data_IF_179666248864
#
_entry.id   IF_179666248864
#
_cell.length_a   1.000
_cell.length_b   1.000
_cell.length_c   1.000
_cell.angle_alpha   90.00
_cell.angle_beta   90.00
_cell.angle_gamma   90.00
#
_symmetry.space_group_name_H-M   'P 1'
#
loop_
_entity.id
_entity.type
_entity.pdbx_description
1 polymer ?
#
# COMPACT_ATOMS: atom_id res chain seq x y z
N UNK A 1 22.40 9.04 9.46
CA UNK A 1 20.94 9.58 9.27
C UNK A 1 20.69 9.34 7.73
N UNK A 2 20.05 8.78 7.00
CA UNK A 2 19.18 9.73 5.96
C UNK A 2 18.43 10.44 5.67
N UNK A 3 17.49 11.31 6.43
CA UNK A 3 17.18 12.42 6.37
C UNK A 3 17.40 13.71 6.08
N UNK A 4 18.58 13.93 6.34
CA UNK A 4 19.51 15.21 5.46
C UNK A 4 19.68 15.30 4.00
N UNK A 5 19.89 13.54 3.85
CA UNK A 5 20.35 13.79 2.13
C UNK A 5 19.31 13.81 1.39
N UNK A 6 18.03 13.06 1.90
CA UNK A 6 16.39 13.07 1.17
C UNK A 6 16.24 14.31 1.27
N UNK A 7 16.66 15.69 2.53
CA UNK A 7 15.87 16.65 1.92
C UNK A 7 17.08 17.38 1.03
N UNK A 8 17.77 17.42 1.04
CA UNK A 8 19.41 17.83 -0.17
C UNK A 8 19.04 17.07 -1.55
N UNK A 9 18.28 16.13 -1.68
CA UNK A 9 18.14 15.32 -2.59
C UNK A 9 16.69 16.12 -3.49
N UNK A 10 15.91 17.14 -2.49
CA UNK A 10 14.73 17.29 -2.87
C UNK A 10 13.21 16.81 -2.37
N UNK A 11 13.66 15.78 -1.67
CA UNK A 11 12.29 14.76 -0.89
C UNK A 11 11.74 15.76 -0.12
N UNK A 12 10.29 15.86 -0.35
CA UNK A 12 9.91 16.14 1.04
C UNK A 12 8.82 15.58 1.64
N UNK A 13 8.71 13.99 1.50
CA UNK A 13 8.04 13.24 2.22
C UNK A 13 8.58 12.30 1.62
N UNK A 14 8.25 11.17 2.86
CA UNK A 14 8.76 9.56 3.25
C UNK A 14 7.52 8.78 3.73
N UNK A 15 7.36 7.06 2.93
CA UNK A 15 6.27 6.75 2.97
C UNK A 15 6.85 5.26 2.89
N UNK A 16 7.79 5.06 3.76
CA UNK A 16 8.29 3.71 4.18
C UNK A 16 8.13 2.77 5.30
N UNK A 17 7.23 3.61 6.36
CA UNK A 17 7.19 3.28 7.58
C UNK A 17 5.73 2.30 7.32
N UNK A 18 5.37 0.98 7.68
CA UNK A 18 4.68 0.63 7.60
C UNK A 18 3.74 0.29 9.38
N UNK A 19 2.45 0.30 9.15
CA UNK A 19 1.88 0.26 10.69
C UNK A 19 0.23 -0.50 10.41
N UNK A 20 0.76 -1.62 10.44
CA UNK A 20 -0.24 -2.56 9.46
C UNK A 20 -1.57 -2.54 10.31
N UNK A 21 -3.06 -2.02 9.04
CA UNK A 21 -4.24 -2.06 9.73
C UNK A 21 -4.12 -0.84 11.21
N UNK A 22 -3.51 -0.03 11.28
CA UNK A 22 -3.31 0.82 13.27
C UNK A 22 -4.53 1.27 12.43
N UNK A 23 -4.82 2.05 13.54
CA UNK A 23 -6.23 2.78 13.90
C UNK A 23 -5.37 4.57 13.50
N UNK A 24 -6.15 5.26 13.17
CA UNK A 24 -6.38 6.64 12.82
C UNK A 24 -4.66 7.55 13.23
N UNK A 25 -4.17 6.39 12.05
CA UNK A 25 -2.86 6.78 11.02
C UNK A 25 -2.89 8.46 10.66
N UNK A 26 -1.92 9.32 10.96
CA UNK A 26 -1.58 10.41 10.28
C UNK A 26 0.05 10.43 9.44
N UNK A 27 -0.07 11.70 9.13
CA UNK A 27 1.16 11.95 8.88
C UNK A 27 1.62 12.65 9.90
N UNK A 28 3.32 12.68 10.15
CA UNK A 28 4.26 13.06 11.22
C UNK A 28 5.61 13.63 10.23
N UNK A 29 5.79 14.59 11.27
CA UNK A 29 7.22 15.39 10.92
C UNK A 29 8.47 14.64 11.63
N UNK A 30 9.13 13.96 10.53
CA UNK A 30 10.03 13.37 10.73
C UNK A 30 11.60 14.27 11.40
N UNK A 31 11.40 15.66 10.84
CA UNK A 31 12.77 16.37 11.06
C UNK A 31 13.10 16.76 9.72
N UNK A 32 14.13 17.82 9.65
CA UNK A 32 14.77 18.02 7.96
C UNK A 32 13.26 18.31 7.13
N UNK A 33 12.75 18.84 7.62
CA UNK A 33 11.26 19.27 6.83
C UNK A 33 10.62 18.18 5.87
N UNK A 34 11.25 16.57 6.35
CA UNK A 34 10.34 15.68 5.80
C UNK A 34 9.30 15.17 6.34
N UNK A 35 8.36 15.04 6.02
CA UNK A 35 7.03 14.87 6.19
C UNK A 35 6.69 12.77 6.50
N UNK A 36 6.43 11.94 7.63
CA UNK A 36 6.66 10.59 7.54
C UNK A 36 4.96 10.43 6.71
N UNK A 37 4.64 9.87 5.90
CA UNK A 37 3.34 9.23 5.46
C UNK A 37 3.04 7.79 5.68
N UNK A 38 2.77 7.43 6.93
CA UNK A 38 2.69 5.77 7.64
C UNK A 38 2.23 5.10 6.11
N UNK A 39 2.28 4.08 5.96
CA UNK A 39 1.36 2.99 5.02
C UNK A 39 0.60 2.36 6.07
N UNK A 40 -0.45 2.38 6.02
CA UNK A 40 -1.35 1.21 6.15
C UNK A 40 -1.68 -0.25 6.43
N UNK A 41 -1.37 -0.63 5.11
CA UNK A 41 -1.24 -1.50 4.45
C UNK A 41 -0.45 -2.12 3.34
N UNK A 42 0.16 -3.19 3.33
CA UNK A 42 1.44 -4.02 2.24
C UNK A 42 0.78 -5.15 1.92
N UNK A 43 0.28 -5.41 0.63
CA UNK A 43 -0.40 -7.02 0.09
C UNK A 43 1.25 -7.67 0.66
N UNK A 44 2.35 -7.39 0.57
CA UNK A 44 3.21 -8.31 0.50
C UNK A 44 3.63 -8.73 2.10
N UNK A 45 3.43 -8.01 2.82
CA UNK A 45 3.49 -7.73 4.19
C UNK A 45 2.33 -9.16 5.16
N UNK A 46 1.31 -8.58 4.18
CA UNK A 46 0.25 -9.03 4.37
C UNK A 46 0.50 -10.76 4.49
N UNK A 47 0.53 -11.23 3.01
CA UNK A 47 0.71 -12.80 2.73
C UNK A 47 1.68 -13.34 3.57
N UNK A 48 3.02 -12.50 3.86
CA UNK A 48 4.16 -12.93 4.89
C UNK A 48 3.79 -13.28 6.17
N UNK A 49 2.33 -12.59 6.97
CA UNK A 49 2.24 -12.55 8.06
C UNK A 49 1.08 -13.86 7.96
N UNK A 50 0.86 -14.63 6.71
CA UNK A 50 -0.11 -15.56 6.74
C UNK A 50 -1.29 -14.97 6.96
N UNK A 51 -1.31 -13.99 6.49
CA UNK A 51 -3.00 -13.40 6.28
C UNK A 51 -3.62 -14.35 4.90
N UNK A 52 -5.16 -14.79 5.65
CA UNK A 52 -5.83 -15.81 5.07
C UNK A 52 -7.21 -15.18 4.66
N UNK A 53 -7.41 -13.69 5.66
CA UNK A 53 -8.78 -12.92 4.81
C UNK A 53 -8.35 -12.15 4.09
N UNK A 54 -8.29 -11.89 2.70
CA UNK A 54 -7.41 -10.61 1.81
C UNK A 54 -9.39 -10.65 1.52
N UNK A 55 -10.03 -9.91 1.95
CA UNK A 55 -11.38 -9.18 1.82
C UNK A 55 -11.30 -7.52 2.44
N UNK A 56 -12.29 -6.65 1.58
CA UNK A 56 -12.42 -5.46 1.67
C UNK A 56 -12.90 -4.82 3.63
N UNK A 57 -13.75 -5.82 4.06
CA UNK A 57 -13.78 -5.62 5.32
C UNK A 57 -13.03 -5.84 6.64
N UNK A 58 -11.51 -6.30 6.31
CA UNK A 58 -10.73 -6.60 6.96
C UNK A 58 -9.77 -4.88 6.66
N UNK A 59 -9.95 -4.62 5.62
CA UNK A 59 -9.30 -3.20 5.38
C UNK A 59 -9.92 -1.90 6.08
N UNK A 60 -10.86 -2.51 6.89
CA UNK A 60 -11.93 -1.31 7.54
C UNK A 60 -11.81 0.41 6.68
N UNK A 61 -12.51 0.11 5.22
CA UNK A 61 -11.78 1.58 4.62
C UNK A 61 -12.62 2.32 5.32
N UNK A 62 -14.09 2.43 5.61
CA UNK A 62 -15.09 3.66 6.34
C UNK A 62 -14.54 4.10 7.74
N UNK A 63 -13.00 3.26 8.65
CA UNK A 63 -12.24 3.61 9.72
C UNK A 63 -11.91 4.93 9.52
N UNK A 64 -11.86 5.78 10.15
CA UNK A 64 -11.15 7.05 10.23
C UNK A 64 -9.65 6.88 9.99
N UNK A 65 -9.04 7.97 9.24
CA UNK A 65 -7.31 7.86 9.48
C UNK A 65 -7.44 7.90 7.93
N UNK A 66 -5.81 8.62 8.28
CA UNK A 66 -5.24 8.51 6.75
C UNK A 66 -4.56 6.25 6.19
N UNK A 67 -4.67 6.15 5.07
CA UNK A 67 -4.75 4.70 4.78
C UNK A 67 -4.38 4.92 3.23
N UNK A 68 -2.95 4.75 3.37
CA UNK A 68 -2.13 4.70 2.41
C UNK A 68 -2.02 3.04 1.85
N UNK A 69 -2.50 2.50 1.18
CA UNK A 69 -2.28 1.08 0.70
C UNK A 69 -1.34 1.02 0.06
N UNK A 70 -0.37 -0.53 -0.33
CA UNK A 70 0.58 -0.69 -1.49
C UNK A 70 0.67 -2.32 -1.51
N UNK A 71 -0.06 -1.95 -3.34
CA UNK A 71 -0.72 -3.52 -4.25
C UNK A 71 0.94 -3.20 -5.27
N UNK A 72 1.39 -4.79 -4.67
CA UNK A 72 2.83 -4.76 -6.02
C UNK A 72 2.19 -5.81 -7.04
N UNK A 73 2.69 -4.58 -8.21
CA UNK A 73 2.02 -5.38 -9.76
C UNK A 73 1.89 -6.69 -9.93
N UNK A 74 3.31 -7.74 -9.48
CA UNK A 74 3.81 -9.12 -9.29
C UNK A 74 2.02 -9.80 -8.34
N UNK A 75 2.10 -9.23 -7.53
CA UNK A 75 1.18 -10.15 -6.43
C UNK A 75 -0.19 -9.87 -7.28
N UNK A 76 -0.57 -8.65 -7.72
CA UNK A 76 -1.84 -8.06 -8.10
C UNK A 76 -2.33 -9.32 -9.75
N UNK A 77 -0.91 -9.41 -10.55
CA UNK A 77 -1.09 -9.79 -11.72
C UNK A 77 -0.85 -11.50 -11.60
N UNK A 78 -0.44 -12.31 -10.29
CA UNK A 78 -1.04 -13.83 -10.06
C UNK A 78 -1.86 -13.72 -9.55
N UNK A 79 -2.55 -12.71 -8.45
CA UNK A 79 -4.46 -12.93 -8.25
C UNK A 79 -3.52 -13.73 -6.65
N UNK A 80 -2.53 -13.07 -6.01
CA UNK A 80 -1.47 -13.61 -5.20
C UNK A 80 -2.36 -14.43 -3.73
N UNK A 81 -2.61 -15.54 -3.13
CA UNK A 81 -2.95 -16.36 -2.06
C UNK A 81 -2.50 -16.53 -1.14
N UNK A 82 -1.00 -16.64 -1.39
CA UNK A 82 -0.09 -17.30 -0.57
C UNK A 82 1.66 -16.74 -0.80
N UNK A 83 2.46 -16.13 0.25
CA UNK A 83 3.48 -16.08 0.19
C UNK A 83 4.56 -17.12 -0.92
N UNK A 84 3.85 -18.33 -0.06
CA UNK A 84 4.64 -19.46 -0.92
C UNK A 84 4.43 -19.39 -2.73
N UNK A 85 2.86 -19.18 -2.96
CA UNK A 85 2.63 -18.91 -4.55
C UNK A 85 3.58 -18.12 -5.19
N UNK A 86 3.53 -16.82 -4.23
CA UNK A 86 4.48 -15.36 -5.20
C UNK A 86 6.15 -16.10 -5.15
N UNK A 87 6.21 -16.95 -3.87
CA UNK A 87 8.24 -17.04 -3.82
C UNK A 87 7.79 -18.66 -5.09
N UNK A 88 7.12 -19.31 -5.49
CA UNK A 88 7.16 -20.37 -6.88
C UNK A 88 6.92 -19.51 -7.75
N UNK A 89 7.19 -18.37 -8.32
CA UNK A 89 6.28 -17.55 -9.27
C UNK A 89 7.96 -17.11 -9.91
N UNK A 90 8.86 -16.55 -8.83
CA UNK A 90 9.73 -15.85 -8.99
C UNK A 90 10.58 -16.16 -10.29
N UNK A 91 11.29 -17.47 -10.13
CA UNK A 91 11.92 -18.34 -11.10
C UNK A 91 11.10 -17.68 -12.95
N UNK A 92 9.82 -17.49 -13.16
CA UNK A 92 9.21 -17.28 -14.59
C UNK A 92 8.79 -15.66 -14.92
N UNK A 93 9.62 -14.81 -13.79
CA UNK A 93 9.02 -13.91 -14.17
C UNK A 93 9.22 -13.02 -15.44
N UNK A 94 10.28 -13.85 -16.43
CA UNK A 94 10.45 -13.56 -17.37
C UNK A 94 9.59 -14.34 -18.72
N UNK A 95 8.70 -15.04 -18.18
CA UNK A 95 7.67 -16.15 -18.44
C UNK A 95 6.47 -15.51 -18.59
N UNK A 96 5.51 -15.08 -19.27
CA UNK A 96 3.92 -14.32 -19.11
C UNK A 96 3.19 -15.30 -19.43
N UNK A 97 3.21 -16.16 -20.16
CA UNK A 97 2.46 -17.26 -20.00
C UNK A 97 2.49 -18.45 -19.26
N UNK A 98 3.62 -18.49 -18.25
CA UNK A 98 3.95 -19.12 -17.22
C UNK A 98 3.48 -18.84 -16.00
N UNK A 99 3.61 -17.55 -16.14
CA UNK A 99 3.07 -16.41 -14.67
C UNK A 99 1.45 -16.87 -14.72
N UNK A 100 0.75 -15.90 -16.05
CA UNK A 100 -0.56 -16.77 -16.32
C UNK A 100 -1.34 -17.55 -15.39
N UNK A 101 -0.86 -18.92 -16.21
CA UNK A 101 -1.13 -20.82 -15.69
C UNK A 101 -0.55 -20.34 -14.22
N UNK A 102 0.03 -19.66 -13.49
CA UNK A 102 0.39 -19.97 -11.90
C UNK A 102 -0.63 -18.81 -11.11
N UNK A 103 -1.67 -18.32 -12.11
CA UNK A 103 -2.51 -17.28 -11.32
C UNK A 103 -3.50 -18.14 -10.20
N UNK A 104 -3.61 -17.37 -9.24
CA UNK A 104 -4.77 -18.01 -8.29
C UNK A 104 -6.17 -17.93 -9.27
N UNK A 105 -6.87 -19.25 -9.17
CA UNK A 105 -8.19 -18.96 -9.25
C UNK A 105 -8.95 -18.29 -8.65
N UNK A 106 -8.71 -18.31 -7.51
CA UNK A 106 -10.16 -18.12 -6.48
C UNK A 106 -9.67 -16.58 -5.51
N UNK A 107 -9.94 -16.14 -4.71
CA UNK A 107 -9.81 -14.87 -3.40
C UNK A 107 -8.51 -14.79 -3.48
N UNK A 108 -7.90 -13.17 -3.92
CA UNK A 108 -6.39 -12.89 -3.94
C UNK A 108 -6.17 -11.74 -3.95
N UNK A 109 -4.46 -11.28 -3.96
CA UNK A 109 -4.78 -9.90 -4.03
C UNK A 109 -5.18 -9.26 -5.31
N UNK A 110 -5.17 -9.64 -6.30
CA UNK A 110 -5.82 -8.67 -7.72
C UNK A 110 -7.32 -9.13 -6.79
N UNK A 111 -8.25 -9.90 -6.33
CA UNK A 111 -9.90 -9.80 -5.47
C UNK A 111 -10.02 -8.31 -4.68
N UNK A 112 -8.83 -8.60 -3.81
CA UNK A 112 -8.95 -7.43 -2.93
C UNK A 112 -9.12 -5.99 -3.51
N UNK A 113 -7.51 -5.98 -4.71
CA UNK A 113 -7.16 -4.55 -4.93
C UNK A 113 -8.76 -4.46 -5.82
N UNK A 114 -9.31 -5.28 -6.69
CA UNK A 114 -10.74 -4.71 -7.53
C UNK A 114 -11.63 -4.34 -6.69
N UNK A 115 -11.99 -5.36 -5.50
CA UNK A 115 -13.04 -4.61 -4.13
C UNK A 115 -12.78 -3.28 -3.89
N UNK A 116 -11.86 -3.03 -3.07
CA UNK A 116 -11.10 -1.67 -2.99
C UNK A 116 -11.44 -0.65 -4.22
N UNK A 117 -11.38 -0.62 -5.00
CA UNK A 117 -11.07 0.50 -6.36
C UNK A 117 -12.83 0.67 -6.49
N UNK A 118 -13.84 -0.74 -6.49
CA UNK A 118 -15.05 -0.62 -6.72
C UNK A 118 -15.46 0.37 -5.61
N UNK A 119 -14.86 0.10 -4.26
CA UNK A 119 -15.54 1.16 -2.94
C UNK A 119 -14.91 2.29 -3.04
N UNK A 120 -14.09 2.61 -3.26
CA UNK A 120 -13.38 4.03 -3.80
C UNK A 120 -14.09 5.23 -5.27
N UNK A 121 -14.72 4.29 -5.95
CA UNK A 121 -14.92 5.29 -7.16
C UNK A 121 -16.38 5.71 -6.85
N UNK A 122 -16.93 5.00 -5.96
CA UNK A 122 -18.59 6.04 -5.02
C UNK A 122 -17.52 7.23 -4.12
N UNK A 123 -16.66 7.32 -4.35
CA UNK A 123 -16.10 7.68 -3.07
C UNK A 123 -14.57 8.78 -3.39
N UNK A 124 -15.19 9.17 -4.95
CA UNK A 124 -13.91 9.97 -5.30
C UNK A 124 -13.09 11.33 -4.55
N UNK A 125 -14.10 11.86 -3.46
CA UNK A 125 -13.64 12.74 -2.76
C UNK A 125 -12.78 12.47 -1.45
N UNK A 126 -12.18 11.08 -1.06
CA UNK A 126 -11.79 10.37 -0.15
C UNK A 126 -10.54 9.79 -0.51
N UNK A 127 -10.42 9.99 -2.39
CA UNK A 127 -9.05 9.17 -2.64
C UNK A 127 -8.26 10.83 -3.37
N UNK A 128 -6.54 10.76 -2.49
CA UNK A 128 -5.40 11.17 -2.94
C UNK A 128 -4.24 10.44 -3.24
N UNK A 129 -3.64 11.47 -4.08
CA UNK A 129 -2.06 11.30 -3.92
C UNK A 129 -1.19 11.73 -2.92
N UNK A 130 -0.43 11.01 -2.70
CA UNK A 130 0.53 10.95 -1.17
C UNK A 130 0.93 12.97 -1.67
N UNK A 131 1.30 13.42 -2.72
CA UNK A 131 1.39 15.18 -2.83
C UNK A 131 0.78 15.47 -2.78
N UNK A 132 -0.49 15.28 -3.21
CA UNK A 132 -1.84 16.10 -2.24
C UNK A 132 -1.89 15.93 -1.10
N UNK A 133 -1.43 14.57 -0.37
CA UNK A 133 -1.80 14.80 0.88
C UNK A 133 -0.97 15.17 1.64
N UNK A 134 0.52 15.26 1.13
CA UNK A 134 1.78 16.24 2.05
C UNK A 134 1.46 17.76 1.50
N UNK A 135 0.73 17.79 0.65
CA UNK A 135 0.73 19.12 0.27
C UNK A 135 -0.70 20.32 1.01
N UNK A 136 -1.70 18.88 1.61
CA UNK A 136 -2.18 19.66 2.69
C UNK A 136 -1.89 19.41 3.56
N UNK A 137 -1.21 18.88 4.30
CA UNK A 137 -1.04 18.70 5.82
C UNK A 137 -0.41 19.98 5.97
N UNK A 138 1.26 19.70 4.98
CA UNK A 138 1.80 21.13 5.38
C UNK A 138 1.31 22.45 5.53
N UNK A 139 -0.06 22.77 4.52
CA UNK A 139 -1.00 23.89 5.17
C UNK A 139 -1.14 24.04 6.40
N UNK A 140 -1.82 22.61 6.66
CA UNK A 140 -2.65 22.88 8.14
C UNK A 140 -1.83 22.80 9.09
N UNK A 141 -0.43 21.82 9.41
CA UNK A 141 0.22 21.82 10.62
C UNK A 141 1.65 22.20 10.21
N UNK A 142 2.48 23.69 9.69
CA UNK A 142 3.30 24.00 9.30
C UNK A 142 4.14 23.40 10.12
N UNK A 143 6.04 23.70 9.59
CA UNK A 143 6.75 22.37 10.54
C UNK A 143 7.49 23.28 11.77
#
# INVERSE_FOLDING_TARGET
ELLPVYREAGFEYDSTHLSPLSADLAPEWKGHDILALPMYYMDHWDLGAQATDLTLPRLQPDRPGLKIVDFHPNLVFLNAASIEQYRASKPHYREPDRLRKLRHPGRGVRTLLLELLDFLAGRRGAVSTLGEVNAQYRKAVPC
#
